data_IF_727001065496
#
_entry.id   IF_727001065496
#
_cell.length_a   1.000
_cell.length_b   1.000
_cell.length_c   1.000
_cell.angle_alpha   90.00
_cell.angle_beta   90.00
_cell.angle_gamma   90.00
#
_symmetry.space_group_name_H-M   'P 1'
#
loop_
_entity.id
_entity.type
_entity.pdbx_description
1 polymer ?
#
# COMPACT_ATOMS: atom_id res chain seq x y z
N UNK A 1 -10.62 26.47 31.30
CA UNK A 1 -9.73 25.81 31.03
C UNK A 1 -9.32 25.55 29.91
N UNK A 2 -7.71 26.60 29.86
CA UNK A 2 -7.19 27.10 27.91
C UNK A 2 -6.42 25.35 27.85
N UNK A 3 -7.14 25.14 26.95
CA UNK A 3 -6.73 23.82 25.98
C UNK A 3 -5.54 24.12 25.66
N UNK A 4 -4.19 24.35 25.66
CA UNK A 4 -3.41 24.04 24.88
C UNK A 4 -3.37 23.05 23.58
N UNK A 5 -3.38 23.39 22.31
CA UNK A 5 -3.45 22.80 21.43
C UNK A 5 -2.15 21.83 21.17
N UNK A 6 -2.24 20.73 20.88
CA UNK A 6 -1.24 19.67 20.76
C UNK A 6 -0.19 20.67 20.17
N UNK A 7 1.10 19.68 20.56
CA UNK A 7 2.26 20.02 19.85
C UNK A 7 2.56 20.46 18.13
N UNK A 8 2.00 19.35 17.83
CA UNK A 8 1.71 18.84 16.41
C UNK A 8 1.30 19.68 15.47
N UNK A 9 -0.20 20.23 16.22
CA UNK A 9 -1.22 21.29 15.38
C UNK A 9 -0.44 22.67 14.77
N UNK A 10 0.24 22.92 16.01
CA UNK A 10 1.37 24.15 16.02
C UNK A 10 2.01 24.33 15.23
N UNK A 11 2.91 22.99 15.10
CA UNK A 11 3.77 22.33 14.33
C UNK A 11 3.51 22.53 12.76
N UNK A 12 2.41 21.96 12.16
CA UNK A 12 1.46 22.14 11.05
C UNK A 12 0.90 23.65 10.67
N UNK A 13 0.60 24.54 11.38
CA UNK A 13 0.09 25.78 11.05
C UNK A 13 1.59 27.11 10.82
N UNK A 14 2.54 26.08 11.81
CA UNK A 14 4.00 26.99 11.27
C UNK A 14 4.26 26.87 9.45
N UNK A 15 3.98 25.62 9.50
CA UNK A 15 4.54 24.99 7.79
C UNK A 15 3.97 25.97 6.75
N UNK A 16 2.48 26.01 7.03
CA UNK A 16 1.37 26.34 6.10
C UNK A 16 2.01 27.70 6.26
N UNK A 17 2.32 28.49 7.27
CA UNK A 17 2.44 30.12 7.05
C UNK A 17 3.85 29.88 6.22
N UNK A 18 4.66 28.90 6.44
CA UNK A 18 6.21 29.27 5.75
C UNK A 18 5.77 29.41 3.93
N UNK A 19 4.87 27.89 4.09
CA UNK A 19 4.52 27.95 2.55
C UNK A 19 3.98 28.99 1.98
N UNK A 20 2.76 29.74 2.74
CA UNK A 20 2.32 31.00 2.13
C UNK A 20 3.51 31.92 1.64
N UNK A 21 4.46 31.98 2.11
CA UNK A 21 5.72 32.97 2.17
C UNK A 21 6.31 33.71 3.32
N UNK A 22 5.36 33.73 4.32
CA UNK A 22 5.78 34.02 5.61
C UNK A 22 7.14 33.87 5.85
N UNK A 23 8.17 34.94 5.98
CA UNK A 23 9.41 34.94 6.41
C UNK A 23 9.48 34.36 7.99
N UNK A 24 10.25 33.49 8.36
CA UNK A 24 10.52 32.37 9.39
C UNK A 24 11.26 33.46 11.02
N UNK A 25 11.89 34.75 10.48
CA UNK A 25 11.92 35.42 11.49
C UNK A 25 10.06 35.98 12.31
N UNK A 26 9.14 36.37 10.61
CA UNK A 26 7.98 36.89 11.92
C UNK A 26 6.98 35.40 12.04
N UNK A 27 7.08 34.11 11.65
CA UNK A 27 6.53 33.34 11.89
C UNK A 27 6.92 32.85 13.61
N UNK A 28 8.74 33.01 14.01
CA UNK A 28 9.11 33.10 15.20
C UNK A 28 8.31 34.10 16.05
N UNK A 29 8.24 34.94 15.71
CA UNK A 29 7.69 36.07 16.71
C UNK A 29 6.47 35.66 17.19
N UNK A 30 5.25 35.71 15.85
CA UNK A 30 3.96 35.27 15.92
C UNK A 30 3.66 34.18 16.93
N UNK A 31 4.88 32.96 17.15
CA UNK A 31 4.81 31.94 18.02
C UNK A 31 5.19 32.25 18.90
N UNK A 32 6.19 33.20 19.43
CA UNK A 32 7.26 32.92 20.89
C UNK A 32 7.91 32.26 20.37
N UNK A 33 8.76 31.56 19.80
CA UNK A 33 9.85 30.51 19.44
C UNK A 33 10.99 31.13 18.79
N UNK A 34 12.03 30.29 19.28
CA UNK A 34 13.52 30.74 18.57
C UNK A 34 13.22 30.33 17.26
N UNK A 35 14.34 31.28 16.38
CA UNK A 35 14.38 30.97 15.04
C UNK A 35 14.70 29.78 14.81
N UNK A 36 15.95 29.34 15.56
CA UNK A 36 16.22 27.74 15.38
C UNK A 36 14.98 26.86 15.46
N UNK A 37 13.95 26.92 16.55
CA UNK A 37 13.23 26.18 16.30
C UNK A 37 12.34 26.02 15.43
N UNK A 38 11.82 27.18 14.69
CA UNK A 38 10.72 27.78 13.83
C UNK A 38 11.98 26.67 12.16
N UNK A 39 13.15 26.91 12.53
CA UNK A 39 13.77 26.44 11.38
C UNK A 39 14.34 25.06 11.46
N UNK A 40 13.77 24.37 12.74
CA UNK A 40 13.80 22.76 12.76
C UNK A 40 12.65 22.43 12.34
N UNK A 41 11.20 22.65 12.57
CA UNK A 41 9.92 22.41 12.38
C UNK A 41 9.89 22.78 11.11
N UNK A 42 10.22 23.77 9.87
CA UNK A 42 10.17 23.79 8.65
C UNK A 42 10.90 23.02 7.90
N UNK A 43 12.59 22.62 8.42
CA UNK A 43 13.03 21.97 7.83
C UNK A 43 12.28 20.40 7.83
N UNK A 44 12.03 19.97 9.05
CA UNK A 44 11.48 18.57 10.00
C UNK A 44 12.82 18.12 10.31
N UNK A 45 12.07 17.18 11.27
CA UNK A 45 13.22 16.40 12.13
C UNK A 45 14.04 15.41 11.27
N UNK A 46 15.30 15.86 10.67
CA UNK A 46 15.96 14.48 10.33
C UNK A 46 16.11 13.65 10.47
N UNK A 47 15.51 13.01 11.65
CA UNK A 47 15.67 11.45 12.55
C UNK A 47 13.68 10.89 12.36
N UNK A 48 13.03 11.67 12.08
CA UNK A 48 12.06 11.45 11.10
C UNK A 48 12.09 10.80 10.00
N UNK A 49 12.13 9.45 9.79
CA UNK A 49 11.80 8.67 8.95
C UNK A 49 10.54 9.65 7.84
N UNK A 50 11.16 10.19 7.01
CA UNK A 50 10.10 10.13 5.87
C UNK A 50 9.23 8.78 5.82
N UNK A 51 8.21 8.95 5.63
CA UNK A 51 7.30 7.34 4.97
C UNK A 51 8.28 6.76 3.86
N UNK A 52 8.66 5.56 3.98
CA UNK A 52 9.13 4.94 3.02
C UNK A 52 8.05 5.07 1.57
N UNK A 53 8.65 4.76 0.33
CA UNK A 53 7.80 5.32 -0.75
C UNK A 53 6.64 3.95 -0.94
N UNK A 54 6.90 3.30 -0.44
CA UNK A 54 5.50 1.65 0.07
C UNK A 54 4.68 2.26 0.71
N UNK A 55 4.68 3.07 1.85
CA UNK A 55 3.52 3.88 2.42
C UNK A 55 3.32 4.32 1.89
N UNK A 56 3.84 5.86 1.23
CA UNK A 56 3.04 6.87 0.66
C UNK A 56 2.11 5.88 -0.50
N UNK A 57 2.54 5.19 -1.17
CA UNK A 57 1.99 4.54 -2.27
C UNK A 57 0.35 3.02 -1.77
N UNK A 58 1.14 2.90 -0.60
CA UNK A 58 -0.52 2.26 0.06
C UNK A 58 -1.51 2.89 0.41
N UNK A 59 -0.83 4.53 1.11
CA UNK A 59 -2.26 5.69 1.09
C UNK A 59 -2.41 6.16 0.26
N UNK A 60 -1.76 5.99 -1.43
CA UNK A 60 -2.71 6.62 -2.55
C UNK A 60 -3.35 5.83 -3.15
N UNK A 61 -3.35 4.21 -2.88
CA UNK A 61 -4.30 3.31 -3.55
C UNK A 61 -5.64 3.01 -2.34
N UNK A 62 -4.99 3.11 -1.12
CA UNK A 62 -6.22 3.23 0.16
C UNK A 62 -7.44 4.51 -0.23
N UNK A 63 -6.94 6.08 -0.79
CA UNK A 63 -7.53 7.11 -1.29
C UNK A 63 -8.02 6.81 -2.11
N UNK A 64 -7.70 6.40 -3.05
CA UNK A 64 -8.53 6.20 -4.16
C UNK A 64 -9.45 4.81 -4.45
N UNK A 65 -9.31 3.89 -3.70
CA UNK A 65 -10.49 2.89 -3.55
C UNK A 65 -11.21 2.04 -4.66
N UNK A 66 -10.32 2.12 -5.97
CA UNK A 66 -10.58 1.38 -6.85
C UNK A 66 -10.08 0.47 -7.32
N UNK A 67 -10.80 -0.45 -7.06
CA UNK A 67 -10.29 -1.80 -7.54
C UNK A 67 -10.27 -2.05 -8.93
N UNK A 68 -10.56 -2.09 -9.85
CA UNK A 68 -9.95 -1.62 -11.45
C UNK A 68 -9.30 -0.86 -11.92
N UNK A 69 -8.64 0.44 -11.25
CA UNK A 69 -7.33 1.26 -11.49
C UNK A 69 -6.95 0.36 -11.40
N UNK A 70 -5.53 0.54 -12.91
CA UNK A 70 -4.39 0.26 -13.08
C UNK A 70 -3.18 0.54 -12.41
N UNK A 71 -2.26 -0.07 -12.14
CA UNK A 71 -1.21 0.38 -11.11
C UNK A 71 -0.25 -0.52 -11.62
N UNK A 72 1.28 0.24 -12.17
CA UNK A 72 1.71 -0.30 -12.81
C UNK A 72 2.36 -1.73 -11.71
N UNK A 73 3.08 -2.86 -12.25
CA UNK A 73 3.92 -3.64 -11.93
C UNK A 73 4.97 -3.32 -11.26
N UNK A 74 5.75 -2.33 -11.40
CA UNK A 74 6.90 -1.94 -10.97
C UNK A 74 6.24 -1.65 -9.51
N UNK A 75 4.76 -0.90 -9.11
CA UNK A 75 4.90 -0.28 -7.83
C UNK A 75 4.14 -1.40 -6.73
N UNK A 76 2.89 -2.25 -7.94
CA UNK A 76 2.08 -3.31 -7.52
C UNK A 76 3.12 -4.49 -6.34
N UNK A 77 3.94 -4.90 -7.23
CA UNK A 77 5.06 -6.22 -6.50
C UNK A 77 5.97 -5.78 -5.66
N UNK A 78 6.36 -4.83 -5.66
CA UNK A 78 7.04 -4.52 -4.40
C UNK A 78 6.19 -4.15 -3.11
N UNK A 79 5.16 -3.57 -3.01
CA UNK A 79 3.93 -3.38 -2.36
C UNK A 79 3.39 -4.66 -1.73
N UNK A 80 3.47 -5.91 -2.44
CA UNK A 80 2.98 -7.33 -1.91
C UNK A 80 4.11 -7.32 -0.31
N UNK A 81 5.31 -7.11 -0.61
CA UNK A 81 6.48 -7.38 0.58
C UNK A 81 7.34 -8.35 0.16
N UNK A 82 6.55 -9.33 -1.05
CA UNK A 82 6.92 -10.66 -1.20
C UNK A 82 8.73 -10.44 -1.25
N UNK A 83 9.18 -11.97 -0.48
CA UNK A 83 10.92 -11.97 -0.31
C UNK A 83 11.05 -12.67 -1.29
N UNK A 84 12.38 -13.21 -1.44
CA UNK A 84 13.13 -14.16 -2.10
C UNK A 84 12.62 -14.10 -3.59
N UNK A 85 12.40 -15.76 -4.20
CA UNK A 85 12.15 -16.11 -5.41
C UNK A 85 10.73 -16.15 -5.35
N UNK A 86 9.60 -15.85 -4.50
CA UNK A 86 8.54 -15.46 -4.77
C UNK A 86 8.42 -14.31 -5.38
N UNK A 87 8.78 -13.56 -4.92
CA UNK A 87 9.03 -11.81 -5.79
C UNK A 87 9.55 -11.89 -7.22
N UNK A 88 10.71 -12.53 -7.42
CA UNK A 88 11.44 -12.82 -8.57
C UNK A 88 10.48 -13.80 -9.09
N UNK A 89 10.02 -14.58 -9.30
CA UNK A 89 8.89 -15.57 -10.12
C UNK A 89 7.81 -14.13 -10.73
N UNK A 90 7.22 -13.93 -9.73
CA UNK A 90 5.62 -12.83 -9.77
C UNK A 90 6.24 -12.08 -11.02
N UNK A 91 7.89 -11.44 -10.10
CA UNK A 91 8.45 -10.29 -11.42
C UNK A 91 8.49 -11.24 -12.97
N UNK A 92 9.04 -11.90 -13.02
CA UNK A 92 9.57 -12.38 -14.05
C UNK A 92 7.98 -12.66 -15.42
N UNK A 93 7.03 -13.46 -13.94
CA UNK A 93 5.42 -13.22 -14.74
C UNK A 93 4.96 -12.33 -15.27
N UNK A 94 5.08 -11.09 -14.72
CA UNK A 94 4.54 -9.78 -15.39
C UNK A 94 5.01 -9.41 -16.47
N UNK A 95 6.48 -9.64 -16.45
CA UNK A 95 7.72 -8.94 -17.24
C UNK A 95 7.16 -9.94 -18.74
N UNK A 96 7.13 -11.57 -18.40
CA UNK A 96 7.00 -12.32 -19.80
C UNK A 96 5.74 -12.17 -20.22
N UNK A 97 4.64 -12.28 -19.64
CA UNK A 97 3.60 -11.96 -20.34
C UNK A 97 3.37 -10.12 -20.82
N UNK A 98 4.61 -9.19 -20.92
CA UNK A 98 4.48 -8.17 -21.36
C UNK A 98 3.18 -6.92 -20.40
N UNK A 99 2.83 -7.61 -19.43
CA UNK A 99 1.60 -6.74 -18.54
C UNK A 99 2.71 -5.62 -18.00
N UNK A 100 2.37 -4.29 -18.52
CA UNK A 100 3.45 -3.14 -17.57
C UNK A 100 2.62 -2.95 -16.13
N UNK A 101 0.93 -3.02 -16.15
CA UNK A 101 0.05 -2.80 -15.19
C UNK A 101 -1.19 -3.76 -15.14
N UNK A 102 -1.41 -3.67 -13.71
CA UNK A 102 -2.50 -4.79 -13.58
C UNK A 102 -3.40 -3.46 -12.53
N UNK A 103 -4.79 -3.91 -12.16
CA UNK A 103 -5.74 -3.75 -10.64
C UNK A 103 -5.63 -4.04 -9.94
N UNK A 104 -6.15 -3.99 -9.14
CA UNK A 104 -6.23 -4.79 -7.90
C UNK A 104 -7.13 -6.13 -7.95
N UNK A 105 -8.08 -5.52 -9.01
CA UNK A 105 -9.45 -7.27 -9.09
C UNK A 105 -8.61 -8.50 -9.47
N UNK A 106 -7.85 -7.75 -11.18
CA UNK A 106 -7.13 -8.70 -11.41
C UNK A 106 -5.97 -9.58 -10.74
N UNK A 107 -5.36 -8.61 -9.88
CA UNK A 107 -4.34 -8.99 -8.66
C UNK A 107 -4.75 -10.07 -8.19
N UNK A 108 -6.36 -9.70 -7.27
CA UNK A 108 -6.93 -10.88 -7.24
C UNK A 108 -7.27 -12.11 -7.85
N UNK A 109 -7.83 -11.80 -9.07
CA UNK A 109 -8.30 -13.10 -9.86
C UNK A 109 -6.89 -14.12 -10.40
N UNK A 110 -5.83 -13.44 -10.23
CA UNK A 110 -4.29 -14.29 -10.41
C UNK A 110 -4.19 -15.17 -9.45
N UNK A 111 -4.85 -15.23 -7.68
CA UNK A 111 -4.41 -15.94 -6.85
C UNK A 111 -5.79 -16.78 -6.43
N UNK A 112 -6.88 -15.71 -6.65
CA UNK A 112 -8.10 -16.53 -6.23
C UNK A 112 -9.25 -15.92 -7.23
N UNK A 113 -9.36 -16.60 -8.66
CA UNK A 113 -10.36 -15.87 -9.41
C UNK A 113 -12.26 -15.68 -8.86
N UNK A 114 -12.43 -14.77 -9.05
CA UNK A 114 -13.94 -14.78 -9.04
C UNK A 114 -14.68 -15.67 -9.47
N UNK A 115 -15.59 -16.85 -8.51
CA UNK A 115 -16.73 -18.10 -9.13
C UNK A 115 -15.86 -19.11 -9.22
N UNK A 116 -14.23 -19.45 -8.72
CA UNK A 116 -13.94 -20.57 -8.99
C UNK A 116 -14.70 -21.86 -8.69
N UNK A 117 -14.52 -22.24 -9.97
CA UNK A 117 -15.36 -23.81 -9.60
C UNK A 117 -14.30 -25.36 -9.63
N UNK A 118 -14.41 -25.77 -8.92
CA UNK A 118 -13.99 -27.60 -8.65
C UNK A 118 -12.10 -27.72 -8.38
N UNK A 119 -11.54 -26.73 -9.11
CA UNK A 119 -10.26 -27.50 -8.91
C UNK A 119 -9.35 -26.34 -9.19
N UNK A 120 -8.36 -27.05 -8.06
CA UNK A 120 -7.15 -25.89 -7.43
C UNK A 120 -5.82 -26.12 -8.56
N UNK A 121 -6.15 -26.68 -10.01
CA UNK A 121 -5.66 -26.13 -11.15
C UNK A 121 -5.95 -24.84 -11.86
N UNK A 122 -7.35 -24.45 -11.42
CA UNK A 122 -7.73 -23.29 -12.27
C UNK A 122 -7.26 -22.20 -11.40
N UNK A 123 -6.19 -22.06 -10.86
CA UNK A 123 -5.84 -20.52 -10.35
C UNK A 123 -4.73 -20.38 -11.05
N UNK A 124 -5.28 -19.28 -11.67
CA UNK A 124 -4.01 -18.86 -13.06
C UNK A 124 -2.76 -19.02 -12.28
N UNK A 125 -2.14 -18.34 -10.68
CA UNK A 125 -1.08 -18.34 -10.82
C UNK A 125 -0.66 -19.78 -10.56
N UNK A 126 -1.15 -20.43 -10.10
CA UNK A 126 -0.63 -22.91 -9.82
C UNK A 126 -0.70 -23.36 -11.33
N UNK A 127 -1.37 -22.76 -12.00
CA UNK A 127 -1.65 -23.22 -13.69
C UNK A 127 -0.49 -22.53 -14.37
N UNK A 128 0.60 -22.19 -13.95
CA UNK A 128 1.61 -21.59 -14.18
C UNK A 128 2.76 -22.55 -14.37
N UNK A 129 3.41 -23.26 -15.22
CA UNK A 129 4.51 -24.48 -14.58
C UNK A 129 5.76 -24.09 -13.42
N UNK A 130 5.91 -22.56 -13.55
CA UNK A 130 7.03 -22.23 -12.98
C UNK A 130 6.70 -21.73 -11.47
N UNK A 131 5.21 -21.67 -11.15
CA UNK A 131 4.72 -21.08 -9.76
C UNK A 131 4.07 -22.46 -9.37
N UNK A 132 4.60 -23.44 -8.05
CA UNK A 132 4.19 -24.26 -7.58
C UNK A 132 3.26 -23.63 -6.59
N UNK A 133 2.78 -24.88 -5.90
CA UNK A 133 1.66 -24.17 -4.61
C UNK A 133 2.33 -23.64 -3.02
N UNK A 134 4.26 -23.53 -2.68
CA UNK A 134 4.48 -22.89 -2.29
C UNK A 134 4.85 -21.34 -2.20
N UNK A 135 4.62 -20.91 -3.61
CA UNK A 135 4.87 -19.48 -4.01
C UNK A 135 3.67 -18.85 -4.06
N UNK A 136 2.74 -19.60 -4.80
CA UNK A 136 1.55 -19.07 -4.88
C UNK A 136 0.42 -18.95 -3.01
N UNK A 137 0.73 -19.53 -2.05
CA UNK A 137 0.87 -19.49 -1.04
C UNK A 137 1.35 -18.22 -0.33
N UNK A 138 2.87 -18.21 -0.48
CA UNK A 138 3.65 -16.78 -0.40
C UNK A 138 3.11 -15.31 -1.06
N UNK A 139 2.19 -15.69 -2.17
CA UNK A 139 1.38 -14.79 -2.72
C UNK A 139 0.25 -14.14 -2.32
N UNK A 140 -0.58 -15.82 -2.18
CA UNK A 140 -1.93 -15.52 -0.80
C UNK A 140 -1.99 -15.24 0.23
N UNK A 141 -0.78 -15.31 0.93
CA UNK A 141 -0.30 -14.86 2.15
C UNK A 141 0.10 -12.90 2.31
N UNK A 142 0.54 -12.97 1.54
CA UNK A 142 0.94 -11.31 1.52
C UNK A 142 -0.11 -10.37 0.82
N UNK A 143 -0.99 -10.79 -0.50
CA UNK A 143 -1.95 -10.46 -0.75
C UNK A 143 -3.16 -10.08 0.45
N UNK A 144 -3.08 -10.96 1.23
CA UNK A 144 -4.43 -11.10 2.44
C UNK A 144 -3.47 -10.11 3.97
N UNK A 145 -2.38 -9.92 3.67
CA UNK A 145 -1.75 -8.90 4.74
C UNK A 145 -1.64 -7.54 4.22
N UNK A 146 -2.05 -7.07 3.09
CA UNK A 146 -2.11 -6.06 2.57
C UNK A 146 -3.78 -5.26 2.92
N UNK A 147 -3.45 -3.75 3.20
CA UNK A 147 -5.02 -3.30 3.12
C UNK A 147 -4.68 -2.31 2.05
N UNK A 148 -5.52 -2.31 1.28
CA UNK A 148 -5.28 -1.27 0.23
C UNK A 148 -6.97 -0.71 0.04
N UNK A 149 -7.63 -0.53 0.96
CA UNK A 149 -8.94 0.26 1.25
C UNK A 149 -9.80 -1.11 1.49
N UNK A 150 -11.15 -0.10 2.11
CA UNK A 150 -12.22 -0.82 2.28
C UNK A 150 -12.82 -1.82 1.16
N UNK A 151 -12.80 -1.22 0.02
CA UNK A 151 -13.17 -1.95 -1.52
C UNK A 151 -12.08 -3.62 -1.57
N UNK A 152 -11.34 -3.27 -1.27
CA UNK A 152 -10.40 -4.06 -1.64
C UNK A 152 -10.45 -5.33 -0.58
N UNK A 153 -10.73 -4.95 1.20
CA UNK A 153 -10.78 -5.67 1.92
C UNK A 153 -12.19 -6.57 1.49
N UNK A 154 -13.24 -5.80 1.53
CA UNK A 154 -15.08 -6.74 1.38
C UNK A 154 -14.49 -7.18 0.30
N UNK A 155 -14.18 -7.06 -0.83
CA UNK A 155 -13.90 -7.76 -2.01
C UNK A 155 -13.17 -9.44 -1.83
N UNK A 156 -11.55 -8.92 -1.32
CA UNK A 156 -11.19 -10.23 -0.89
C UNK A 156 -11.56 -11.08 -0.12
N UNK A 157 -12.17 -10.72 1.44
CA UNK A 157 -12.70 -11.57 2.47
C UNK A 157 -14.15 -12.22 1.73
N UNK A 158 -14.69 -11.62 0.59
CA UNK A 158 -15.94 -12.50 0.27
C UNK A 158 -15.11 -13.79 -0.65
N UNK A 159 -14.10 -13.64 -1.45
CA UNK A 159 -13.37 -14.42 -1.95
C UNK A 159 -13.05 -15.28 -1.11
N UNK A 160 -12.18 -14.80 -0.08
CA UNK A 160 -11.32 -16.12 1.07
C UNK A 160 -12.72 -16.73 1.28
N UNK A 161 -13.67 -16.70 2.22
CA UNK A 161 -14.48 -17.14 2.62
C UNK A 161 -15.49 -17.86 1.65
N UNK A 162 -15.42 -18.09 0.22
CA UNK A 162 -15.67 -18.93 -0.42
C UNK A 162 -14.41 -20.27 -0.49
N UNK A 163 -13.24 -19.56 -0.13
CA UNK A 163 -12.07 -20.79 -0.23
C UNK A 163 -11.90 -21.18 0.96
N UNK A 164 -12.35 -20.90 1.68
CA UNK A 164 -12.24 -21.73 3.68
C UNK A 164 -13.59 -22.61 3.20
N UNK A 165 -14.68 -22.39 2.79
CA UNK A 165 -15.58 -23.20 2.63
C UNK A 165 -15.16 -24.37 2.07
N UNK A 166 -14.56 -24.07 0.44
CA UNK A 166 -14.12 -25.26 -0.48
C UNK A 166 -13.73 -26.31 0.38
N UNK A 167 -11.89 -25.76 1.23
CA UNK A 167 -11.52 -26.32 1.79
C UNK A 167 -11.73 -27.35 3.23
N UNK A 168 -12.82 -26.96 3.35
CA UNK A 168 -13.61 -27.47 4.57
C UNK A 168 -14.42 -28.66 4.25
N UNK A 169 -14.73 -28.75 2.47
CA UNK A 169 -15.77 -29.79 2.06
C UNK A 169 -14.72 -30.64 1.26
N UNK A 170 -13.50 -30.44 1.14
CA UNK A 170 -12.30 -31.49 0.48
C UNK A 170 -11.95 -32.27 1.28
#
# INVERSE_FOLDING_TARGET
>A
MNGWPDYTERDAEIKELWQQGIGQREIARRFNRSLERIRQIVRGDPRKKKPGRAVCLEAMIRLQDDLDMKWSCRIIVPMLGLKGWAKKRIGEHFRNRRRKSISLRQLMDLVLPHGFREYFSDILLVAQPDIGHGIHRSVLNAISACDFGPSFTAEWQRRMDYYRDYWKLS
#
